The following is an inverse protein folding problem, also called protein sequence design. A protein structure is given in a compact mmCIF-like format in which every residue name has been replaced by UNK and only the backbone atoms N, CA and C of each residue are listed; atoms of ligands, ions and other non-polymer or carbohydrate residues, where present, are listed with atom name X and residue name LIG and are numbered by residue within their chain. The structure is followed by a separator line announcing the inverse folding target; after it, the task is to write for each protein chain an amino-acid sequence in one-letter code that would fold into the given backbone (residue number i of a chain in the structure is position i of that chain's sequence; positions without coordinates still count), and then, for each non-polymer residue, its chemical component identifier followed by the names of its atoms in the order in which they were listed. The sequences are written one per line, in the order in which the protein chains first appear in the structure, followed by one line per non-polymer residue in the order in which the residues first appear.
data_IF_702883117368
#
_entry.id   IF_702883117368
#
_cell.length_a   1.000
_cell.length_b   1.000
_cell.length_c   1.000
_cell.angle_alpha   90.00
_cell.angle_beta   90.00
_cell.angle_gamma   90.00
#
_symmetry.space_group_name_H-M   'P 1'
#
loop_
_entity.id
_entity.type
_entity.pdbx_description
1 polymer ?
#
# COMPACT_ATOMS: atom_id res chain seq x y z
N UNK A 1 -21.44 6.11 2.64
CA UNK A 1 -20.27 6.73 2.64
C UNK A 1 -19.26 6.07 2.25
N UNK A 2 -18.19 6.20 1.07
CA UNK A 2 -16.98 5.71 0.96
C UNK A 2 -15.83 5.30 1.94
N UNK A 3 -15.88 4.08 2.09
CA UNK A 3 -14.42 3.94 3.17
C UNK A 3 -13.45 4.61 2.85
N UNK A 4 -12.91 5.69 4.06
CA UNK A 4 -10.88 5.98 3.33
C UNK A 4 -10.23 5.12 2.96
N UNK A 5 -9.11 5.37 1.74
CA UNK A 5 -8.97 4.37 1.41
C UNK A 5 -7.35 4.28 2.06
N UNK A 6 -6.40 3.87 2.61
CA UNK A 6 -5.26 3.43 3.05
C UNK A 6 -4.20 2.66 2.52
N UNK A 7 -2.72 3.83 1.68
CA UNK A 7 -2.37 2.43 1.04
C UNK A 7 -1.48 2.02 2.16
N UNK A 8 -0.66 0.73 1.44
CA UNK A 8 0.26 0.05 2.29
C UNK A 8 1.45 0.30 1.70
N UNK A 9 3.10 1.30 2.23
CA UNK A 9 3.88 1.72 1.68
C UNK A 9 5.10 0.70 1.95
N UNK A 10 5.01 -0.27 2.50
CA UNK A 10 5.70 -1.53 2.25
C UNK A 10 5.70 -2.48 1.97
N UNK A 11 4.53 -2.55 1.24
CA UNK A 11 4.49 -3.75 0.09
C UNK A 11 5.60 -3.37 -1.25
N UNK A 12 5.61 -4.43 -1.60
CA UNK A 12 6.32 -4.68 -2.79
C UNK A 12 5.86 -3.78 -3.88
N UNK A 13 4.45 -2.93 -4.26
CA UNK A 13 4.00 -1.97 -4.97
C UNK A 13 4.01 -0.79 -4.23
N UNK A 14 3.79 -0.88 -3.38
CA UNK A 14 3.65 0.56 -2.27
C UNK A 14 5.20 1.26 -1.65
N UNK A 15 6.09 0.36 -2.17
CA UNK A 15 7.71 0.68 -2.25
C UNK A 15 8.47 1.38 -3.66
N UNK A 16 7.36 1.56 -4.24
CA UNK A 16 7.88 1.92 -6.01
C UNK A 16 7.82 3.49 -5.82
N UNK A 17 7.34 4.21 -5.07
CA UNK A 17 6.84 5.37 -4.80
C UNK A 17 7.74 5.80 -3.40
N UNK A 18 8.40 7.30 -3.41
CA UNK A 18 9.30 7.81 -2.99
C UNK A 18 8.07 8.68 -1.88
N UNK A 19 8.60 9.16 -0.67
CA UNK A 19 7.84 10.00 0.34
C UNK A 19 7.35 10.97 -0.29
N UNK A 20 8.27 11.94 -1.20
CA UNK A 20 7.84 12.92 -1.69
C UNK A 20 6.58 12.62 -2.72
N UNK A 21 6.25 12.26 -3.60
CA UNK A 21 5.38 11.33 -4.05
C UNK A 21 4.24 10.72 -3.24
N UNK A 22 4.51 9.72 -2.35
CA UNK A 22 3.25 9.74 -1.40
C UNK A 22 2.46 10.72 -1.14
N UNK A 23 3.15 12.65 -0.75
CA UNK A 23 2.43 13.47 -0.42
C UNK A 23 1.96 14.08 -1.29
N UNK A 24 2.31 13.54 -3.10
CA UNK A 24 1.42 14.53 -3.92
C UNK A 24 -0.48 13.81 -4.41
N UNK A 25 -0.08 12.19 -3.81
CA UNK A 25 -1.20 11.34 -4.21
C UNK A 25 -2.95 11.91 -3.28
N UNK A 26 -2.55 13.04 -2.12
CA UNK A 26 -3.90 13.37 -1.44
C UNK A 26 -3.67 12.46 -0.16
N UNK A 27 -2.60 11.37 0.32
CA UNK A 27 -2.77 10.56 1.27
C UNK A 27 -2.39 11.34 2.41
N UNK A 28 -3.26 11.03 3.50
CA UNK A 28 -2.66 11.38 4.83
C UNK A 28 -2.60 10.67 6.03
N UNK A 29 -2.58 9.16 5.32
CA UNK A 29 -2.77 8.23 6.20
C UNK A 29 -1.91 7.38 5.64
N UNK A 30 -1.14 6.18 6.18
CA UNK A 30 -0.40 5.28 5.94
C UNK A 30 -0.04 4.32 6.34
N UNK A 31 -0.26 2.93 5.96
CA UNK A 31 -0.24 1.87 6.61
C UNK A 31 1.14 0.71 6.32
N UNK A 32 1.16 -0.15 7.34
CA UNK A 32 2.63 -0.39 6.94
C UNK A 32 1.91 -2.29 7.32
N UNK A 33 2.28 -2.91 6.41
CA UNK A 33 2.34 -4.65 6.78
C UNK A 33 2.94 -4.96 8.06
N UNK A 34 2.42 -5.24 9.15
CA UNK A 34 3.50 -5.97 10.05
C UNK A 34 4.56 -7.20 10.06
N UNK A 35 3.62 -8.15 8.48
CA UNK A 35 5.14 -8.81 8.78
C UNK A 35 6.07 -9.11 7.80
N UNK A 36 5.60 -7.95 6.47
CA UNK A 36 7.24 -7.26 5.95
C UNK A 36 8.14 -6.23 6.98
N UNK A 37 7.32 -5.99 7.77
CA UNK A 37 8.30 -5.12 8.92
C UNK A 37 9.36 -6.56 9.66
N UNK A 38 8.42 -7.49 10.32
CA UNK A 38 9.31 -8.43 10.79
C UNK A 38 10.22 -8.96 10.09
N UNK A 39 10.25 -8.68 8.69
CA UNK A 39 11.47 -9.70 7.67
C UNK A 39 12.82 -8.67 7.76
N UNK A 40 12.39 -7.76 8.53
CA UNK A 40 13.72 -6.65 8.50
C UNK A 40 14.68 -6.95 9.43
N UNK A 41 16.43 -6.97 9.12
CA UNK A 41 16.68 -7.08 9.95
C UNK A 41 16.91 -6.04 10.93
N UNK A 42 17.49 -5.78 12.49
CA UNK A 42 17.47 -5.14 13.16
C UNK A 42 16.09 -4.38 13.65
N UNK A 43 15.26 -4.82 14.16
CA UNK A 43 13.65 -4.93 14.63
C UNK A 43 13.64 -4.25 15.46
N UNK A 44 14.69 -4.14 16.50
CA UNK A 44 14.73 -3.06 17.79
C UNK A 44 15.23 -1.85 17.54
N UNK A 45 15.89 -1.14 16.86
CA UNK A 45 16.21 0.23 16.36
C UNK A 45 15.45 0.99 15.24
N UNK A 46 14.62 0.23 14.82
CA UNK A 46 13.91 0.85 13.40
C UNK A 46 12.60 1.46 14.13
N UNK A 47 12.12 2.94 13.11
CA UNK A 47 10.86 3.86 13.01
C UNK A 47 10.68 4.12 12.18
N UNK A 48 9.54 3.95 11.92
CA UNK A 48 8.50 4.18 11.13
C UNK A 48 8.70 5.55 10.72
N UNK A 49 8.83 5.83 9.04
CA UNK A 49 8.67 7.52 8.64
C UNK A 49 7.52 7.24 7.47
N UNK A 50 6.65 8.28 7.10
CA UNK A 50 5.82 8.38 6.37
C UNK A 50 5.62 9.93 6.54
N UNK A 51 4.94 10.98 5.62
CA UNK A 51 4.82 11.95 5.82
C UNK A 51 3.27 12.86 6.51
N UNK A 52 2.59 10.78 6.70
CA UNK A 52 1.34 11.40 7.63
C UNK A 52 1.19 10.77 8.83
N UNK A 53 -0.50 10.18 9.18
CA UNK A 53 -0.41 9.27 10.06
C UNK A 53 0.12 8.30 9.42
N UNK A 54 0.64 7.05 10.78
CA UNK A 54 1.27 6.42 10.77
C UNK A 54 0.60 4.91 11.14
N UNK A 55 -0.27 3.76 10.48
CA UNK A 55 -0.73 2.63 10.83
C UNK A 55 -0.27 1.46 11.02
N UNK A 56 -0.30 0.34 11.48
CA UNK A 56 0.66 -0.62 11.30
C UNK A 56 -0.59 -1.61 11.33
N UNK A 57 -0.80 -2.52 10.02
CA UNK A 57 -1.44 -2.96 9.86
C UNK A 57 -1.00 -4.74 10.12
N UNK A 58 -1.81 -5.05 11.58
CA UNK A 58 -1.98 -6.54 12.40
C UNK A 58 -2.34 -7.48 12.09
N UNK A 59 -3.49 -7.32 10.84
CA UNK A 59 -5.03 -7.85 10.09
C UNK A 59 -4.11 -9.43 10.24
N UNK A 60 -3.26 -9.63 9.29
CA UNK A 60 -2.28 -11.05 9.02
C UNK A 60 -1.13 -11.52 9.87
N UNK A 61 -1.60 -10.88 11.72
CA UNK A 61 -0.50 -11.53 12.82
C UNK A 61 -1.17 -12.88 12.63
N UNK A 62 -0.15 -14.08 13.07
CA UNK A 62 -0.62 -15.35 13.28
C UNK A 62 0.03 -15.72 14.63
N UNK A 63 -0.36 -16.45 15.76
CA UNK A 63 -0.02 -16.83 16.75
C UNK A 63 0.30 -18.56 16.52
N UNK A 64 1.54 -19.01 17.12
CA UNK A 64 1.28 -20.23 17.60
C UNK A 64 0.51 -20.75 18.89
N UNK A 65 0.82 -22.21 18.99
CA UNK A 65 -0.75 -22.48 20.01
C UNK A 65 0.06 -21.81 21.05
N UNK A 66 1.23 -21.69 21.89
CA UNK A 66 1.50 -20.84 22.97
C UNK A 66 1.21 -19.27 23.05
N UNK A 67 0.11 -18.89 21.95
CA UNK A 67 0.23 -17.48 21.97
C UNK A 67 1.60 -16.65 21.18
N UNK A 68 2.86 -17.02 20.90
CA UNK A 68 3.83 -16.22 20.46
C UNK A 68 3.21 -15.93 19.33
N UNK A 69 4.11 -14.74 18.84
CA UNK A 69 3.48 -14.40 17.34
C UNK A 69 4.73 -14.73 16.27
N UNK A 70 4.25 -15.61 15.42
CA UNK A 70 4.43 -15.92 14.45
C UNK A 70 4.93 -15.55 13.01
N UNK A 71 5.98 -15.37 12.57
CA UNK A 71 6.11 -15.20 10.88
C UNK A 71 7.37 -15.54 10.29
N UNK A 72 7.36 -14.88 8.71
CA UNK A 72 8.19 -16.27 8.08
C UNK A 72 9.25 -15.11 7.86
N UNK A 73 11.00 -15.43 7.86
CA UNK A 73 11.77 -14.69 7.50
C UNK A 73 11.84 -14.42 5.76
N UNK A 74 12.89 -13.92 5.43
CA UNK A 74 13.57 -13.31 4.17
C UNK A 74 13.91 -14.60 3.48
N UNK A 75 14.94 -16.19 4.49
CA UNK A 75 15.10 -16.72 3.95
C UNK A 75 14.10 -18.19 4.13
N UNK A 76 12.88 -17.93 4.23
CA UNK A 76 11.93 -19.26 4.09
C UNK A 76 11.14 -20.00 5.46
N UNK A 77 12.45 -19.48 6.29
CA UNK A 77 12.43 -19.91 7.94
C UNK A 77 11.40 -19.63 8.52
N UNK A 78 11.04 -19.97 9.88
CA UNK A 78 9.78 -19.35 10.47
C UNK A 78 10.63 -18.70 12.57
N UNK A 79 10.53 -17.71 12.39
CA UNK A 79 9.87 -17.35 13.86
C UNK A 79 9.28 -17.05 14.76
N UNK A 80 9.65 -17.20 15.73
CA UNK A 80 8.74 -16.98 17.07
C UNK A 80 9.00 -15.85 18.48
N UNK A 81 8.02 -14.72 18.81
CA UNK A 81 8.30 -13.78 19.68
C UNK A 81 7.72 -14.11 20.11
N UNK A 82 7.75 -13.25 21.54
CA UNK A 82 6.93 -13.27 22.85
C UNK A 82 5.69 -12.50 22.83
N UNK A 83 4.39 -12.37 22.68
CA UNK A 83 4.14 -11.15 22.43
C UNK A 83 4.10 -10.08 23.57
N UNK A 84 4.59 -10.10 24.43
CA UNK A 84 5.06 -8.88 25.21
C UNK A 84 6.38 -8.16 24.73
N UNK A 85 6.87 -8.98 24.50
CA UNK A 85 8.01 -8.34 23.28
C UNK A 85 7.60 -7.83 22.06
N UNK A 86 6.41 -8.23 21.63
CA UNK A 86 6.26 -7.69 20.35
C UNK A 86 5.14 -6.36 20.28
N UNK A 87 4.63 -6.35 21.66
CA UNK A 87 3.80 -5.18 22.12
C UNK A 87 4.54 -4.45 22.75
N UNK A 88 5.64 -4.29 23.29
CA UNK A 88 7.20 -2.94 23.07
C UNK A 88 7.81 -2.81 22.17
N UNK A 89 7.93 -3.73 21.40
CA UNK A 89 8.60 -3.04 19.93
C UNK A 89 7.43 -2.42 19.24
N UNK A 90 5.73 -2.89 19.00
CA UNK A 90 5.00 -2.33 18.56
C UNK A 90 4.93 -0.60 18.81
N UNK A 91 4.71 -0.15 20.21
CA UNK A 91 4.90 1.02 21.06
C UNK A 91 6.26 1.66 20.60
N UNK A 92 7.11 1.08 20.59
CA UNK A 92 8.56 2.10 19.93
C UNK A 92 8.28 2.23 18.65
N UNK A 93 7.62 1.39 17.94
CA UNK A 93 8.56 1.85 16.04
C UNK A 93 7.48 2.74 15.79
N UNK A 94 7.05 3.67 16.31
CA UNK A 94 6.41 5.05 16.15
C UNK A 94 5.14 5.04 15.08
N UNK A 95 4.23 4.57 15.20
CA UNK A 95 2.93 4.37 15.13
C UNK A 95 2.11 4.80 15.89
N UNK A 96 1.09 5.62 14.91
CA UNK A 96 -0.11 5.85 15.95
C UNK A 96 -1.36 5.53 16.13
N UNK A 97 -1.70 4.53 15.09
CA UNK A 97 -2.62 3.19 15.26
C UNK A 97 -1.92 2.08 14.62
N UNK A 98 -3.34 0.85 15.32
CA UNK A 98 -3.06 -0.32 14.41
C UNK A 98 -4.22 -0.80 13.98
N UNK A 99 -4.28 -1.87 13.11
CA UNK A 99 -5.42 -2.80 12.56
C UNK A 99 -4.95 -3.94 13.51
N UNK A 100 -5.93 -4.66 14.37
CA UNK A 100 -5.43 -4.97 15.29
C UNK A 100 -6.78 -6.95 15.05
N UNK A 101 -5.78 -7.77 15.18
CA UNK A 101 -7.51 -9.30 14.51
C UNK A 101 -7.39 -9.82 16.05
N UNK A 102 -7.13 -9.23 17.15
CA UNK A 102 -7.56 -10.10 18.07
C UNK A 102 -8.09 -9.84 19.45
N UNK A 103 -9.19 -10.22 19.70
CA UNK A 103 -10.62 -9.61 20.99
C UNK A 103 -9.56 -9.98 22.18
N UNK A 104 -8.58 -10.96 22.80
CA UNK A 104 -8.26 -11.54 24.14
C UNK A 104 -6.69 -10.75 24.18
N UNK A 105 -6.45 -9.58 23.24
CA UNK A 105 -5.08 -9.05 23.70
C UNK A 105 -5.54 -7.93 23.41
N UNK A 106 -5.10 -6.86 24.07
CA UNK A 106 -5.34 -5.80 23.58
C UNK A 106 -3.68 -4.34 23.38
N UNK A 107 -3.58 -4.27 22.49
CA UNK A 107 -2.07 -3.34 21.99
C UNK A 107 -2.39 -1.99 22.87
N UNK A 108 -1.29 -1.73 23.70
CA UNK A 108 -0.68 -0.06 24.23
C UNK A 108 -1.11 1.41 23.02
N UNK A 109 -1.90 0.72 22.08
CA UNK A 109 -1.79 2.00 20.72
C UNK A 109 -3.24 1.58 20.54
N UNK A 110 -3.88 3.09 20.09
CA UNK A 110 -5.22 2.94 19.17
C UNK A 110 -5.66 2.03 18.36
N UNK A 111 -6.78 1.22 18.37
CA UNK A 111 -7.48 0.91 17.22
C UNK A 111 -7.78 1.32 16.21
N UNK A 112 -6.99 1.70 14.65
CA UNK A 112 -7.79 2.00 13.92
C UNK A 112 -9.30 1.14 13.21
N UNK A 113 -10.33 2.04 12.99
CA UNK A 113 -11.71 1.58 12.58
C UNK A 113 -12.00 2.80 11.23
N UNK A 114 -11.58 3.87 10.77
CA UNK A 114 -12.13 4.63 10.30
C UNK A 114 -11.89 4.40 8.42
N UNK A 115 -10.94 3.36 7.79
CA UNK A 115 -10.58 3.21 6.63
C UNK A 115 -9.98 1.93 6.39
N UNK A 116 -10.10 1.59 5.40
CA UNK A 116 -9.89 0.08 4.81
C UNK A 116 -8.16 0.19 4.22
N UNK A 117 -7.59 -0.26 4.82
CA UNK A 117 -6.30 -0.55 4.81
C UNK A 117 -6.01 -1.66 3.47
N UNK A 118 -4.80 -1.47 2.42
CA UNK A 118 -5.13 -2.01 1.42
C UNK A 118 -4.04 -2.24 0.75
N UNK A 119 -3.36 -2.58 -0.33
CA UNK A 119 -2.15 -2.61 -1.30
C UNK A 119 -2.89 -2.56 -2.78
N UNK A 120 -4.62 -3.19 -2.51
CA UNK A 120 -4.91 -3.63 -4.13
C UNK A 120 -4.74 -2.14 -5.04
N UNK A 121 -4.56 -0.66 -5.23
CA UNK A 121 -4.75 0.33 -6.33
C UNK A 121 -2.71 -0.15 -6.32
N UNK A 122 -2.17 -0.40 -5.81
CA UNK A 122 -0.77 -0.17 -5.80
C UNK A 122 -0.38 -1.73 -6.79
N UNK A 123 -0.74 -2.82 -6.28
CA UNK A 123 -0.48 -4.04 -7.09
C UNK A 123 -0.93 -4.13 -8.13
N UNK A 124 -2.65 -3.40 -8.51
CA UNK A 124 -2.83 -3.53 -9.83
C UNK A 124 -2.26 -2.75 -11.02
N UNK A 125 -1.97 -1.90 -10.28
CA UNK A 125 -0.70 -0.82 -11.21
C UNK A 125 0.67 -1.30 -11.34
N UNK A 126 1.19 -2.26 -10.82
CA UNK A 126 2.03 -3.04 -10.90
C UNK A 126 1.45 -4.23 -11.86
N UNK A 127 0.19 -4.75 -12.05
CA UNK A 127 -0.13 -5.63 -12.99
C UNK A 127 -0.33 -5.19 -14.54
N UNK A 128 -0.15 -3.67 -14.88
CA UNK A 128 -0.21 -2.81 -15.70
C UNK A 128 -2.46 -2.25 -15.34
N UNK A 129 -2.97 -2.62 -14.16
CA UNK A 129 -4.45 -2.54 -14.33
C UNK A 129 -4.51 -0.80 -14.02
N UNK A 130 -5.34 -0.41 -14.81
CA UNK A 130 -5.62 1.60 -14.21
C UNK A 130 -7.11 1.62 -14.57
N UNK A 131 -7.01 2.61 -13.38
CA UNK A 131 -8.79 2.98 -12.93
C UNK A 131 -9.39 4.16 -13.53
N UNK A 132 -10.28 3.61 -14.33
CA UNK A 132 -10.80 4.88 -14.98
C UNK A 132 -12.05 5.22 -14.81
N UNK A 133 -12.98 6.08 -14.18
CA UNK A 133 -13.80 6.59 -13.60
C UNK A 133 -14.73 5.28 -13.12
N UNK A 134 -15.48 4.82 -14.00
CA UNK A 134 -16.41 3.41 -14.30
C UNK A 134 -15.47 2.32 -14.07
N UNK A 135 -14.81 2.13 -14.57
CA UNK A 135 -14.02 0.60 -15.11
C UNK A 135 -12.41 0.66 -14.67
N UNK A 136 -12.51 -0.74 -14.68
CA UNK A 136 -10.64 -1.18 -14.47
C UNK A 136 -10.30 -1.92 -15.75
N UNK A 137 -9.20 -1.17 -16.18
CA UNK A 137 -8.50 -1.63 -17.47
C UNK A 137 -7.13 -2.06 -17.39
N UNK A 138 -6.69 -3.19 -17.97
CA UNK A 138 -5.63 -3.21 -18.65
C UNK A 138 -4.87 -2.07 -19.43
N UNK A 139 -3.68 -1.79 -19.47
CA UNK A 139 -2.99 -0.48 -20.43
C UNK A 139 -2.21 -1.49 -21.30
N UNK A 140 -2.18 -2.78 -21.17
CA UNK A 140 -1.65 -3.56 -22.06
C UNK A 140 -2.76 -4.09 -23.43
N UNK A 141 -3.95 -3.54 -23.05
CA UNK A 141 -4.76 -4.04 -23.80
C UNK A 141 -4.73 -3.38 -25.33
N UNK A 142 -4.89 -3.87 -26.53
CA UNK A 142 -4.62 -3.40 -27.99
C UNK A 142 -5.29 -2.22 -28.62
N UNK A 143 -6.13 -1.87 -27.63
CA UNK A 143 -7.06 -0.73 -28.29
C UNK A 143 -5.92 0.40 -27.71
N UNK A 144 -5.14 0.41 -26.11
CA UNK A 144 -4.33 1.12 -25.86
C UNK A 144 -3.14 1.59 -26.69
N UNK A 145 -2.85 0.55 -27.44
CA UNK A 145 -1.68 0.46 -28.03
C UNK A 145 -0.79 2.57 -28.60
N UNK A 146 -2.62 2.75 -29.19
CA UNK A 146 -2.30 3.69 -30.24
C UNK A 146 -3.49 5.39 -29.52
N UNK A 147 -3.83 4.83 -28.49
CA UNK A 147 -4.68 6.11 -27.91
C UNK A 147 -4.04 7.14 -27.08
N UNK A 148 -4.06 7.92 -27.58
CA UNK A 148 -3.31 9.38 -27.45
C UNK A 148 -4.24 10.19 -25.77
N UNK A 149 -5.23 9.34 -25.17
CA UNK A 149 -5.94 10.16 -24.34
C UNK A 149 -5.28 9.32 -23.20
N UNK A 150 -5.79 10.44 -22.15
CA UNK A 150 -5.18 9.89 -20.89
C UNK A 150 -5.79 8.93 -20.22
N UNK A 151 -4.90 8.64 -18.85
CA UNK A 151 -5.97 7.48 -18.13
C UNK A 151 -7.40 7.41 -17.92
N UNK A 152 -7.53 8.68 -17.30
CA UNK A 152 -8.94 9.21 -17.08
C UNK A 152 -9.16 11.04 -17.40
N UNK A 153 -10.23 11.27 -18.29
CA UNK A 153 -10.55 12.65 -18.79
C UNK A 153 -10.37 13.69 -17.30
N UNK A 154 -10.85 13.42 -16.15
CA UNK A 154 -10.69 14.36 -15.69
C UNK A 154 -10.17 14.06 -14.05
N UNK A 155 -8.63 13.16 -14.26
CA UNK A 155 -8.00 12.97 -13.28
C UNK A 155 -6.75 13.88 -13.02
N UNK A 156 -6.45 14.65 -11.72
CA UNK A 156 -5.69 15.74 -12.07
C UNK A 156 -4.27 15.03 -11.19
N UNK A 157 -4.10 13.82 -10.75
CA UNK A 157 -3.07 13.09 -10.52
C UNK A 157 -1.85 13.65 -11.62
N UNK A 158 -0.49 13.67 -10.35
CA UNK A 158 1.15 13.97 -11.46
C UNK A 158 0.83 13.39 -13.00
N UNK A 159 0.47 12.19 -12.84
CA UNK A 159 0.80 11.19 -14.15
C UNK A 159 0.18 11.80 -15.34
N UNK A 160 -1.65 12.11 -14.88
CA UNK A 160 -2.39 12.47 -16.17
C UNK A 160 -2.44 14.47 -15.77
N UNK A 161 -2.06 15.07 -14.89
CA UNK A 161 -1.48 16.49 -14.93
C UNK A 161 -0.05 16.79 -16.01
N UNK A 162 0.75 15.77 -15.94
CA UNK A 162 1.55 15.56 -16.85
C UNK A 162 1.46 15.09 -18.67
N UNK A 163 0.34 14.72 -18.61
CA UNK A 163 0.01 14.69 -20.25
C UNK A 163 0.29 13.19 -20.48
N UNK A 164 0.76 12.28 -19.42
CA UNK A 164 1.28 10.95 -20.10
C UNK A 164 -0.03 10.13 -20.55
N UNK A 165 -0.01 9.98 -21.82
CA UNK A 165 -1.35 9.28 -22.86
C UNK A 165 -1.10 7.65 -22.41
N UNK A 166 -2.09 6.87 -22.88
CA UNK A 166 -2.07 5.12 -22.44
C UNK A 166 -1.54 4.72 -23.31
N UNK A 167 -1.26 4.85 -24.79
CA UNK A 167 -0.25 4.69 -25.25
C UNK A 167 1.24 4.84 -24.99
N UNK A 168 1.31 5.90 -24.38
CA UNK A 168 2.69 5.81 -23.87
C UNK A 168 2.85 5.25 -22.52
N UNK A 169 2.05 5.26 -21.92
CA UNK A 169 2.03 4.19 -20.60
C UNK A 169 1.96 2.48 -21.41
N UNK A 170 1.29 2.23 -21.98
CA UNK A 170 1.18 0.94 -23.05
C UNK A 170 2.77 0.35 -23.20
N UNK A 171 3.15 1.26 -24.11
CA UNK A 171 4.80 1.59 -24.65
C UNK A 171 5.60 1.03 -23.56
N UNK A 172 5.33 1.94 -22.32
CA UNK A 172 6.61 2.25 -21.27
C UNK A 172 6.33 1.25 -20.31
N UNK A 173 5.31 0.06 -20.46
CA UNK A 173 5.23 -1.32 -19.60
C UNK A 173 6.07 -1.99 -19.69
N UNK A 174 5.76 -2.27 -21.41
CA UNK A 174 6.35 -3.03 -22.15
C UNK A 174 7.52 -3.14 -21.78
N UNK A 175 8.94 -1.33 -22.19
CA UNK A 175 10.25 -1.52 -22.26
C UNK A 175 10.73 -1.13 -21.17
N UNK A 176 10.18 0.00 -20.15
CA UNK A 176 10.51 0.14 -18.38
C UNK A 176 9.33 0.26 -17.84
N UNK A 177 9.23 -1.52 -17.26
CA UNK A 177 8.11 -1.57 -16.64
C UNK A 177 8.06 -0.56 -15.06
N UNK A 178 9.03 -0.44 -14.34
CA UNK A 178 9.39 0.29 -13.21
C UNK A 178 8.46 1.76 -13.60
N UNK A 179 9.23 2.25 -14.48
CA UNK A 179 8.92 3.68 -14.59
C UNK A 179 7.16 3.77 -14.95
N UNK A 180 6.90 2.79 -16.03
CA UNK A 180 5.33 2.54 -16.30
C UNK A 180 4.71 2.63 -14.76
N UNK A 181 5.00 1.01 -13.71
CA UNK A 181 4.40 0.99 -12.60
C UNK A 181 4.23 2.10 -11.96
N UNK A 182 5.25 3.00 -11.76
CA UNK A 182 5.36 3.99 -10.83
C UNK A 182 4.74 4.97 -10.74
N UNK A 183 4.09 5.40 -12.31
CA UNK A 183 2.84 6.11 -12.90
C UNK A 183 1.56 6.09 -12.74
N UNK A 184 1.69 4.14 -13.08
CA UNK A 184 -0.19 3.77 -12.20
C UNK A 184 -0.01 3.69 -11.10
N UNK A 185 0.87 3.62 -10.15
CA UNK A 185 0.19 3.45 -8.86
C UNK A 185 -0.04 4.75 -8.46
N UNK A 186 0.71 5.66 -8.75
CA UNK A 186 0.30 7.36 -8.39
C UNK A 186 -1.15 7.81 -8.86
N UNK A 187 -1.47 6.99 -10.19
CA UNK A 187 -2.59 7.50 -10.67
C UNK A 187 -3.60 6.51 -9.75
N UNK A 188 -3.36 5.20 -9.82
CA UNK A 188 -3.89 4.68 -9.21
C UNK A 188 -4.89 4.58 -7.57
N UNK A 189 -3.70 5.04 -6.89
CA UNK A 189 -3.79 5.91 -5.35
C UNK A 189 -4.29 7.13 -5.43
N UNK A 190 -4.12 8.06 -6.48
CA UNK A 190 -5.08 9.08 -6.15
C UNK A 190 -6.43 9.07 -6.66
N UNK A 191 -6.66 8.08 -7.51
CA UNK A 191 -8.37 7.56 -8.10
C UNK A 191 -9.09 7.27 -6.62
N UNK A 192 -8.28 6.07 -5.75
CA UNK A 192 -8.92 5.44 -4.51
C UNK A 192 -8.74 6.29 -3.70
N UNK A 193 -7.89 7.26 -3.72
CA UNK A 193 -8.43 8.48 -2.03
C UNK A 193 -9.77 9.39 -2.37
N UNK A 194 -10.05 9.83 -4.40
CA UNK A 194 -11.15 10.49 -4.44
C UNK A 194 -12.29 9.87 -4.84
N UNK A 195 -12.58 8.65 -4.85
CA UNK A 195 -13.87 7.72 -5.19
C UNK A 195 -13.92 6.38 -4.42
N UNK A 196 -12.52 6.31 -3.05
CA UNK A 196 -12.86 4.86 -2.12
C UNK A 196 -12.44 3.78 -2.92
N UNK A 197 -11.84 2.52 -2.73
CA UNK A 197 -11.83 1.20 -3.17
C UNK A 197 -12.94 0.66 -3.81
N UNK A 198 -12.74 0.10 -4.81
CA UNK A 198 -13.87 -0.59 -5.39
C UNK A 198 -13.55 -2.19 -5.01
N UNK A 199 -14.16 -2.76 -3.93
CA UNK A 199 -14.03 -4.49 -3.92
C UNK A 199 -15.09 -4.55 -4.84
N UNK A 200 -13.72 -5.48 -5.59
CA UNK A 200 -14.65 -6.77 -6.62
C UNK A 200 -14.87 -7.80 -5.46
#
# INVERSE_FOLDING_TARGET
MALKFIPILNSSAGATLSFFQWEKTGSTHFAFDVLSLLQRPGLTAFKLKAPGFKIVDCSHLTLNAKKQVRFKTTDGSFKTVEMSDFLNWLQSIGADAVVWPYTDITPDLPLWTEGLVSDTPAHDAHQGIFYDNAHLANILDKQFEKDLSLLSPDCQCETCSAGFTRAYLHHLLQHTPLLAQRFLVVHNVFFSQLHGIRAE
#
